data_IF_490557562912
#
_entry.id   IF_490557562912
#
_cell.length_a   1.000
_cell.length_b   1.000
_cell.length_c   1.000
_cell.angle_alpha   90.00
_cell.angle_beta   90.00
_cell.angle_gamma   90.00
#
_symmetry.space_group_name_H-M   'P 1'
#
loop_
_entity.id
_entity.type
_entity.pdbx_description
1 polymer ?
#
# COMPACT_ATOMS: atom_id res chain seq x y z
N UNK A 1 -13.01 -1.30 9.16
CA UNK A 1 -11.52 -1.44 9.78
C UNK A 1 -10.95 -0.12 8.58
N UNK A 2 -10.33 0.89 9.61
CA UNK A 2 -9.35 1.96 8.73
C UNK A 2 -7.83 1.44 8.23
N UNK A 3 -7.70 2.62 7.04
CA UNK A 3 -6.36 1.53 6.75
C UNK A 3 -5.95 3.02 6.56
N UNK A 4 -4.46 3.41 6.81
CA UNK A 4 -3.93 4.23 6.63
C UNK A 4 -2.29 3.85 6.51
N UNK A 5 -1.42 5.01 5.23
CA UNK A 5 -0.15 4.47 5.10
C UNK A 5 0.72 5.30 6.50
N UNK A 6 1.87 4.61 6.20
CA UNK A 6 2.69 4.80 7.92
C UNK A 6 3.18 6.20 7.67
N UNK A 7 2.98 7.01 8.44
CA UNK A 7 3.26 8.41 8.31
C UNK A 7 4.79 8.81 8.30
N UNK A 8 5.83 7.73 8.59
CA UNK A 8 7.20 7.73 8.06
C UNK A 8 8.13 6.78 6.81
N UNK A 9 6.88 6.22 6.33
CA UNK A 9 7.23 5.54 4.87
C UNK A 9 7.11 7.05 3.93
N UNK A 10 7.89 7.03 2.67
CA UNK A 10 8.15 7.45 2.06
C UNK A 10 8.20 7.21 0.56
N UNK A 11 7.42 7.71 -0.56
CA UNK A 11 7.17 6.56 -1.63
C UNK A 11 8.43 6.90 -2.35
N UNK A 12 8.92 8.26 -2.76
CA UNK A 12 9.75 8.77 -3.53
C UNK A 12 11.49 8.20 -2.92
N UNK A 13 11.25 7.69 -1.78
CA UNK A 13 12.10 6.83 -0.95
C UNK A 13 12.49 5.26 -0.66
N UNK A 14 11.54 4.95 -0.80
CA UNK A 14 11.21 3.11 -1.11
C UNK A 14 10.46 2.72 -2.27
N UNK A 15 10.34 3.22 -3.00
CA UNK A 15 9.51 2.21 -4.66
C UNK A 15 10.56 2.64 -5.43
N UNK A 16 11.36 1.85 -6.52
CA UNK A 16 11.51 1.65 -7.74
C UNK A 16 10.11 1.28 -8.50
N UNK A 17 9.96 1.70 -10.05
CA UNK A 17 9.21 1.29 -10.63
C UNK A 17 9.38 1.57 -12.18
N UNK A 18 8.79 0.02 -13.09
CA UNK A 18 8.90 0.28 -14.66
C UNK A 18 7.23 1.02 -14.87
N UNK A 19 7.00 0.56 -16.33
CA UNK A 19 5.89 0.84 -16.42
C UNK A 19 4.40 -0.07 -15.94
N UNK A 20 5.28 -1.31 -15.40
CA UNK A 20 4.40 -2.68 -15.59
C UNK A 20 4.14 -2.84 -13.84
N UNK A 21 5.83 -2.91 -13.15
CA UNK A 21 5.96 -3.62 -12.03
C UNK A 21 6.56 -2.08 -11.33
N UNK A 22 6.46 -2.44 -9.70
CA UNK A 22 7.50 -1.71 -8.78
C UNK A 22 7.75 -2.90 -7.50
N UNK A 23 9.14 -2.35 -7.27
CA UNK A 23 9.59 -2.91 -6.19
C UNK A 23 9.40 -2.11 -5.05
N UNK A 24 8.78 -2.27 -3.79
CA UNK A 24 8.59 -2.03 -2.61
C UNK A 24 9.34 -1.97 -1.64
N UNK A 25 10.57 -1.50 -1.32
CA UNK A 25 10.83 -1.47 -0.01
C UNK A 25 10.75 -1.16 1.52
N UNK A 26 10.16 -2.03 2.27
CA UNK A 26 10.16 -1.26 3.70
C UNK A 26 10.95 -0.91 4.65
N UNK A 27 11.44 0.54 5.05
CA UNK A 27 12.71 0.40 6.05
C UNK A 27 12.15 -0.03 7.34
N UNK A 28 10.55 -0.51 7.67
CA UNK A 28 10.52 -0.64 8.99
C UNK A 28 11.02 -2.06 9.59
N UNK A 29 10.58 -2.88 8.12
CA UNK A 29 11.23 -4.70 8.31
C UNK A 29 12.31 -5.15 7.34
N UNK A 30 12.73 -4.49 6.46
CA UNK A 30 14.07 -4.46 5.39
C UNK A 30 13.51 -5.38 4.61
N UNK A 31 12.07 -5.95 4.07
CA UNK A 31 11.84 -6.64 3.33
C UNK A 31 11.45 -5.69 2.07
N UNK A 32 11.30 -6.91 1.03
CA UNK A 32 11.15 -6.12 -0.22
C UNK A 32 9.95 -6.45 -0.76
N UNK A 33 8.92 -5.99 -1.65
CA UNK A 33 8.08 -6.70 -2.26
C UNK A 33 7.76 -6.20 -3.81
N UNK A 34 7.86 -7.31 -5.16
CA UNK A 34 7.70 -7.00 -6.35
C UNK A 34 6.12 -7.17 -6.70
N UNK A 35 5.79 -6.11 -7.23
CA UNK A 35 4.09 -6.26 -6.89
C UNK A 35 3.68 -5.30 -8.70
N UNK A 36 2.64 -5.18 -8.92
CA UNK A 36 2.58 -4.58 -9.84
C UNK A 36 2.49 -3.28 -9.56
N UNK A 37 2.47 -2.41 -11.01
CA UNK A 37 2.42 -1.12 -10.44
C UNK A 37 0.90 -0.11 -9.99
N UNK A 38 -0.16 -0.95 -10.03
CA UNK A 38 -1.75 -0.99 -9.68
C UNK A 38 -1.69 -0.39 -8.05
N UNK A 39 -0.58 -0.87 -7.12
CA UNK A 39 0.21 -0.78 -5.90
C UNK A 39 0.20 0.06 -5.78
N UNK A 40 1.01 0.65 -6.61
CA UNK A 40 1.54 2.20 -6.44
C UNK A 40 0.40 3.64 -6.63
N UNK A 41 -0.44 3.15 -7.40
CA UNK A 41 -1.46 3.90 -7.47
C UNK A 41 -2.55 3.77 -6.46
N UNK A 42 -2.29 2.18 -5.61
CA UNK A 42 -3.22 1.64 -5.02
C UNK A 42 -2.44 2.96 -3.16
N UNK A 43 -1.43 2.98 -2.91
CA UNK A 43 -0.72 3.43 -1.87
C UNK A 43 -0.73 5.18 -2.22
N UNK A 44 -0.49 5.83 -3.36
CA UNK A 44 -0.62 7.36 -3.96
C UNK A 44 -1.81 7.52 -2.95
N UNK A 45 -3.18 6.53 -3.74
CA UNK A 45 -4.59 6.83 -3.57
C UNK A 45 -4.98 7.14 -1.99
N UNK A 46 -4.10 6.35 -1.27
CA UNK A 46 -3.97 6.13 0.27
C UNK A 46 -3.26 7.49 0.61
N UNK A 47 -2.22 7.95 0.49
CA UNK A 47 -1.43 9.34 0.42
C UNK A 47 -2.54 10.64 0.81
N UNK A 48 -2.61 10.18 -0.59
CA UNK A 48 -3.40 11.70 -1.34
C UNK A 48 -4.85 11.87 -0.53
N UNK A 49 -5.41 10.46 -0.16
CA UNK A 49 -6.78 10.84 0.78
C UNK A 49 -6.98 11.17 1.96
N UNK A 50 -5.53 11.96 2.53
CA UNK A 50 -5.18 12.63 3.34
C UNK A 50 -6.40 13.59 3.95
N UNK A 51 -7.51 12.67 5.00
CA UNK A 51 -8.86 12.80 5.67
C UNK A 51 -10.31 12.02 4.91
N UNK A 52 -10.28 11.88 4.02
CA UNK A 52 -11.45 10.82 3.30
C UNK A 52 -11.01 9.45 4.36
N UNK A 53 -12.14 8.73 4.84
CA UNK A 53 -12.06 7.04 5.64
C UNK A 53 -12.16 6.47 4.71
N UNK A 54 -11.36 6.48 3.95
CA UNK A 54 -11.27 4.57 2.98
C UNK A 54 -11.73 3.70 3.94
N UNK A 55 -12.20 2.37 3.75
CA UNK A 55 -12.52 1.52 4.67
C UNK A 55 -11.92 0.53 3.42
N UNK A 56 -11.30 -0.27 4.43
CA UNK A 56 -10.91 -1.62 3.25
C UNK A 56 -11.88 -2.02 2.61
N UNK A 57 -13.21 -2.12 2.95
CA UNK A 57 -13.97 -2.60 1.83
C UNK A 57 -14.30 -2.09 0.61
N UNK A 58 -14.05 -0.41 0.62
CA UNK A 58 -14.50 0.19 0.03
C UNK A 58 -13.30 -0.06 -1.82
N UNK A 59 -12.51 -0.60 -1.07
CA UNK A 59 -11.17 -0.67 -1.78
C UNK A 59 -10.90 -2.49 -2.36
N UNK A 60 -11.50 -3.01 -1.30
CA UNK A 60 -11.75 -4.74 -1.72
C UNK A 60 -12.89 -4.78 -2.92
N UNK A 61 -13.96 -4.12 -3.21
CA UNK A 61 -15.13 -4.18 -3.86
C UNK A 61 -14.63 -3.90 -4.97
N UNK A 62 -13.81 -3.03 -5.35
CA UNK A 62 -13.35 -2.15 -6.88
C UNK A 62 -12.25 -2.99 -7.40
N UNK A 63 -11.26 -4.12 -7.01
CA UNK A 63 -10.30 -4.52 -7.71
C UNK A 63 -9.89 -6.08 -7.15
N UNK A 64 -9.97 -7.01 -7.58
CA UNK A 64 -9.31 -8.11 -7.55
C UNK A 64 -8.73 -9.02 -6.52
N UNK A 65 -8.84 -10.32 -6.07
CA UNK A 65 -8.49 -11.20 -5.26
C UNK A 65 -7.09 -10.63 -5.10
N UNK A 66 -6.20 -10.43 -6.26
CA UNK A 66 -4.64 -10.31 -5.51
C UNK A 66 -4.63 -8.87 -4.75
N UNK A 67 -5.62 -8.35 -4.79
CA UNK A 67 -5.03 -6.77 -4.18
C UNK A 67 -5.28 -7.08 -2.50
N UNK A 68 -6.12 -8.13 -2.02
CA UNK A 68 -6.29 -8.37 -0.83
C UNK A 68 -5.21 -9.04 0.00
N UNK A 69 -4.12 -10.25 -0.51
CA UNK A 69 -2.91 -10.37 -0.45
C UNK A 69 -1.63 -9.77 -0.57
N UNK A 70 -1.88 -8.38 -1.85
CA UNK A 70 -1.21 -7.41 -1.04
C UNK A 70 -0.93 -6.54 -0.31
N UNK A 71 -1.85 -6.38 0.31
CA UNK A 71 -2.86 -5.64 1.53
C UNK A 71 -2.19 -6.01 2.17
N UNK A 72 -2.58 -7.19 3.44
CA UNK A 72 -2.13 -8.12 4.01
C UNK A 72 -0.42 -8.30 4.03
N UNK A 73 0.32 -8.23 2.93
CA UNK A 73 1.79 -7.91 2.57
C UNK A 73 1.98 -6.61 3.27
N UNK A 74 1.48 -5.77 2.90
CA UNK A 74 1.79 -4.16 3.14
C UNK A 74 1.17 -4.23 4.44
N UNK A 75 0.47 -4.40 5.12
CA UNK A 75 0.60 -4.53 6.46
C UNK A 75 1.46 -5.37 7.22
N UNK A 76 1.77 -6.40 6.91
CA UNK A 76 3.05 -7.05 7.90
C UNK A 76 4.51 -6.10 7.45
N UNK A 77 4.50 -5.96 6.45
CA UNK A 77 5.54 -4.96 6.09
C UNK A 77 5.61 -3.40 6.62
N UNK A 78 4.62 -3.52 7.51
CA UNK A 78 4.25 -2.26 8.23
C UNK A 78 4.39 -0.82 7.49
N UNK A 79 4.37 -1.01 5.74
CA UNK A 79 3.90 0.43 4.86
C UNK A 79 2.31 0.85 5.37
N UNK A 80 1.59 -0.07 5.49
CA UNK A 80 0.08 0.47 5.98
C UNK A 80 0.21 -0.16 7.05
N UNK A 81 -1.09 0.82 7.94
CA UNK A 81 -1.65 0.41 9.22
C UNK A 81 -2.75 0.61 9.49
N UNK A 82 -3.43 -0.37 10.16
CA UNK A 82 -4.72 -0.45 10.06
C UNK A 82 -5.32 -0.24 11.45
N UNK A 83 -6.00 1.00 11.82
CA UNK A 83 -6.98 1.11 13.03
C UNK A 83 -8.15 0.67 13.29
N UNK A 84 -8.46 0.46 14.59
CA UNK A 84 -9.57 -0.05 14.91
C UNK A 84 -10.61 1.34 14.76
#
# INVERSE_FOLDING_TARGET
>A
MKVQVNKAFCIDDCVFADDKKAVIFSPFTSETLLCDRIVLDFLSSLINAKGQRTTLNDLMDKRHESLNEITEKLVSMRIILLKE
#
